data_IF_553278041117
#
_entry.id   IF_553278041117
#
_cell.length_a   1.000
_cell.length_b   1.000
_cell.length_c   1.000
_cell.angle_alpha   90.00
_cell.angle_beta   90.00
_cell.angle_gamma   90.00
#
_symmetry.space_group_name_H-M   'P 1'
#
loop_
_entity.id
_entity.type
_entity.pdbx_description
1 polymer ?
#
# COMPACT_ATOMS: atom_id res chain seq x y z
N UNK A 1 -32.83 71.94 40.66
CA UNK A 1 -31.98 71.08 41.50
C UNK A 1 -31.84 70.23 40.32
N UNK A 2 -30.24 69.87 40.41
CA UNK A 2 -29.19 69.30 39.94
C UNK A 2 -28.71 68.44 40.45
N UNK A 3 -29.00 66.73 39.52
CA UNK A 3 -28.74 65.50 40.07
C UNK A 3 -27.89 65.48 39.09
N UNK A 4 -25.83 65.35 38.35
CA UNK A 4 -25.51 64.91 37.42
C UNK A 4 -25.06 63.39 38.01
N UNK A 5 -25.34 62.79 37.16
CA UNK A 5 -24.76 61.18 37.43
C UNK A 5 -23.22 61.02 36.67
N UNK A 6 -22.75 60.73 37.41
CA UNK A 6 -20.84 60.27 36.85
C UNK A 6 -21.25 59.26 36.41
N UNK A 7 -21.02 58.74 35.11
CA UNK A 7 -20.34 57.33 34.05
C UNK A 7 -19.13 57.32 34.04
N UNK A 8 -19.40 55.89 34.70
CA UNK A 8 -17.80 54.90 34.80
C UNK A 8 -17.51 54.90 33.61
N UNK A 9 -16.59 55.10 32.73
CA UNK A 9 -16.08 54.15 31.24
C UNK A 9 -15.57 53.21 31.95
N UNK A 10 -16.24 51.82 31.96
CA UNK A 10 -14.80 50.49 31.96
C UNK A 10 -14.59 50.25 30.57
N UNK A 11 -13.23 50.18 30.42
CA UNK A 11 -12.18 50.02 29.38
C UNK A 11 -12.11 48.78 29.60
N UNK A 12 -12.94 47.98 28.79
CA UNK A 12 -12.32 46.58 27.95
C UNK A 12 -11.22 46.20 27.56
N UNK A 13 -10.11 46.03 28.08
CA UNK A 13 -8.98 45.55 27.06
C UNK A 13 -9.09 43.80 26.47
N UNK A 14 -9.56 44.28 25.13
CA UNK A 14 -9.52 43.30 24.63
C UNK A 14 -8.39 42.60 24.01
N UNK A 15 -7.60 41.23 24.93
CA UNK A 15 -6.61 40.91 24.49
C UNK A 15 -7.38 39.59 23.46
N UNK A 16 -6.18 40.06 22.10
CA UNK A 16 -6.60 38.75 21.00
C UNK A 16 -6.02 37.38 21.62
N UNK A 17 -7.18 36.85 21.27
CA UNK A 17 -6.63 35.10 21.42
C UNK A 17 -5.78 35.00 20.88
N UNK A 18 -4.74 34.19 21.31
CA UNK A 18 -3.48 34.06 20.39
C UNK A 18 -4.30 32.85 19.21
N UNK A 19 -4.40 32.69 17.76
CA UNK A 19 -4.62 31.69 17.19
C UNK A 19 -3.70 30.78 17.70
N UNK A 20 -4.45 29.44 17.77
CA UNK A 20 -3.82 28.16 18.21
C UNK A 20 -2.68 27.63 16.92
N UNK A 21 -1.60 27.99 16.72
CA UNK A 21 -0.76 27.23 15.88
C UNK A 21 -1.74 25.57 15.38
N UNK A 22 -1.82 25.64 14.64
CA UNK A 22 -2.57 24.38 14.19
C UNK A 22 -1.04 23.25 14.29
N UNK A 23 -1.70 22.28 14.63
CA UNK A 23 -0.63 21.18 14.71
C UNK A 23 0.22 20.42 13.63
N UNK A 24 1.30 20.38 13.87
CA UNK A 24 1.94 20.27 12.56
C UNK A 24 1.21 18.97 11.66
N UNK A 25 1.28 19.07 10.48
CA UNK A 25 0.48 17.77 9.79
C UNK A 25 1.18 16.38 10.23
N UNK A 26 0.79 15.26 10.37
CA UNK A 26 1.44 14.36 10.78
C UNK A 26 2.50 13.91 9.32
N UNK A 27 3.78 13.57 9.62
CA UNK A 27 4.95 12.32 9.09
C UNK A 27 4.45 11.15 9.15
N UNK A 28 4.76 10.35 8.42
CA UNK A 28 4.77 9.17 7.53
C UNK A 28 5.45 8.15 7.36
N UNK A 29 5.45 7.44 8.11
CA UNK A 29 6.96 6.40 8.03
C UNK A 29 5.96 4.90 6.87
N UNK A 30 6.47 5.45 5.13
CA UNK A 30 5.97 4.56 4.34
C UNK A 30 6.57 3.72 3.92
N UNK A 31 6.20 2.65 4.16
CA UNK A 31 7.36 0.99 4.40
C UNK A 31 6.73 -0.05 2.78
N UNK A 32 7.40 -0.40 2.32
CA UNK A 32 7.71 -1.36 1.47
C UNK A 32 8.02 -2.60 1.77
N UNK A 33 7.36 -3.50 2.46
CA UNK A 33 7.54 -4.97 2.45
C UNK A 33 7.95 -5.64 1.35
N UNK A 34 9.10 -6.28 0.74
CA UNK A 34 9.22 -7.04 -0.17
C UNK A 34 10.01 -8.78 -0.14
N UNK A 35 9.53 -9.03 -0.80
CA UNK A 35 10.12 -10.89 -0.73
C UNK A 35 11.54 -10.76 -0.52
N UNK A 36 11.99 -9.50 -1.48
CA UNK A 36 13.81 -9.50 -1.52
C UNK A 36 14.43 -8.54 -0.73
N UNK A 37 13.71 -7.55 -0.13
CA UNK A 37 13.81 -6.08 0.47
C UNK A 37 13.19 -5.67 1.11
N UNK A 38 13.50 -4.53 2.36
CA UNK A 38 12.82 -3.93 2.67
C UNK A 38 13.27 -2.14 2.56
N UNK A 39 11.94 -1.58 1.96
CA UNK A 39 12.39 -0.16 2.08
C UNK A 39 11.46 1.33 2.76
N UNK A 40 11.67 1.78 3.16
CA UNK A 40 11.11 2.69 3.96
C UNK A 40 11.63 4.25 3.94
N UNK A 41 10.39 5.44 3.60
CA UNK A 41 10.89 6.78 3.81
C UNK A 41 9.35 7.53 4.28
N UNK A 42 9.80 8.73 4.92
CA UNK A 42 8.63 9.65 5.20
C UNK A 42 8.16 10.57 4.31
N UNK A 43 6.52 10.30 4.87
CA UNK A 43 5.99 10.92 3.61
C UNK A 43 5.32 11.98 4.57
N UNK A 44 5.39 13.02 4.23
CA UNK A 44 4.21 14.48 4.69
C UNK A 44 2.80 14.46 4.58
N UNK A 45 1.74 15.10 4.84
CA UNK A 45 0.18 14.89 4.66
C UNK A 45 0.15 15.20 3.70
N UNK A 46 0.67 15.60 2.40
CA UNK A 46 0.46 15.72 0.89
C UNK A 46 0.82 14.40 0.01
N UNK A 47 1.22 13.45 0.81
CA UNK A 47 2.14 12.33 0.29
C UNK A 47 3.27 12.69 -0.52
N UNK A 48 4.05 13.63 -0.49
CA UNK A 48 5.33 14.20 -0.66
C UNK A 48 6.89 13.60 0.01
N UNK A 49 7.48 12.75 -1.17
CA UNK A 49 8.25 12.52 0.23
C UNK A 49 10.01 13.22 0.75
N UNK A 50 9.62 13.60 2.22
CA UNK A 50 10.65 14.23 2.87
C UNK A 50 11.38 13.60 3.17
N UNK A 51 11.86 12.06 3.09
CA UNK A 51 13.53 12.35 3.32
C UNK A 51 13.80 11.32 2.55
N UNK A 52 15.44 11.07 2.63
CA UNK A 52 15.76 9.86 1.78
C UNK A 52 15.30 8.50 1.77
N UNK A 53 14.83 7.44 1.32
CA UNK A 53 14.63 6.29 0.93
C UNK A 53 15.56 5.08 1.19
N UNK A 54 15.11 4.48 2.70
CA UNK A 54 16.43 3.84 3.21
C UNK A 54 16.01 2.15 2.69
N UNK A 55 16.81 1.20 2.66
CA UNK A 55 16.40 0.26 2.44
C UNK A 55 17.27 -1.14 3.32
N UNK A 56 16.67 -2.01 3.10
CA UNK A 56 17.74 -3.22 3.46
C UNK A 56 17.12 -4.55 2.53
N UNK A 57 18.01 -5.53 2.84
CA UNK A 57 17.72 -6.52 2.15
C UNK A 57 16.86 -7.86 3.13
N UNK A 58 15.68 -8.23 2.52
CA UNK A 58 14.89 -9.54 3.41
C UNK A 58 15.73 -10.41 3.72
N UNK A 59 16.00 -11.17 4.98
CA UNK A 59 16.90 -11.94 5.31
C UNK A 59 15.61 -13.10 5.57
N UNK A 60 16.06 -14.38 5.40
CA UNK A 60 15.56 -15.30 5.19
C UNK A 60 16.47 -16.71 6.80
N UNK A 61 15.68 -17.87 7.29
CA UNK A 61 13.98 -17.45 7.34
C UNK A 61 13.51 -16.18 7.68
N UNK A 62 12.75 -15.89 7.52
CA UNK A 62 11.94 -14.66 8.01
C UNK A 62 10.85 -15.12 9.10
N UNK A 63 10.90 -15.02 9.90
CA UNK A 63 9.89 -15.06 10.75
C UNK A 63 9.16 -13.62 11.04
N UNK A 64 7.78 -13.76 11.99
CA UNK A 64 7.72 -12.77 12.29
C UNK A 64 7.70 -11.74 12.72
N UNK A 65 8.95 -12.09 14.08
CA UNK A 65 9.66 -11.45 14.80
C UNK A 65 10.44 -10.62 14.18
N UNK A 66 11.27 -11.43 13.53
CA UNK A 66 12.62 -11.39 12.80
C UNK A 66 12.36 -10.19 11.31
N UNK A 67 11.17 -9.96 11.03
CA UNK A 67 10.47 -9.07 10.01
C UNK A 67 10.45 -7.73 10.96
N UNK A 68 9.69 -7.68 12.18
CA UNK A 68 9.57 -6.84 12.86
C UNK A 68 10.31 -6.28 13.43
N UNK A 69 11.93 -6.36 13.82
CA UNK A 69 12.90 -6.36 14.26
C UNK A 69 13.84 -5.17 12.94
N UNK A 70 13.39 -5.88 11.86
CA UNK A 70 13.94 -5.64 10.48
C UNK A 70 13.52 -4.35 10.59
N UNK A 71 12.07 -3.95 10.36
CA UNK A 71 11.31 -2.85 10.06
C UNK A 71 11.87 -1.76 11.23
N UNK A 72 11.78 -2.09 12.66
CA UNK A 72 11.88 -1.46 13.39
C UNK A 72 13.19 -0.53 13.04
N UNK A 73 14.47 -1.35 12.72
CA UNK A 73 15.71 -0.51 12.74
C UNK A 73 15.89 -0.34 11.25
N UNK A 74 15.10 -0.59 10.57
CA UNK A 74 14.62 -0.05 8.70
C UNK A 74 14.16 2.00 8.82
N UNK A 75 12.60 1.92 10.17
CA UNK A 75 12.14 2.78 10.19
C UNK A 75 12.97 3.88 11.66
N UNK A 76 14.01 3.12 12.39
CA UNK A 76 14.91 4.10 13.41
C UNK A 76 15.94 4.93 12.37
N UNK A 77 16.09 4.15 11.31
CA UNK A 77 17.01 5.24 10.33
C UNK A 77 16.37 6.36 9.42
N UNK A 78 15.63 6.72 9.81
CA UNK A 78 14.34 7.78 9.66
C UNK A 78 14.45 9.05 10.23
N UNK A 79 14.36 10.12 9.91
CA UNK A 79 13.96 11.21 10.85
C UNK A 79 12.29 10.70 11.44
N UNK A 80 12.09 11.51 12.69
CA UNK A 80 10.99 11.46 13.78
C UNK A 80 9.60 11.20 12.62
N UNK A 81 8.78 10.35 12.70
CA UNK A 81 7.52 9.92 12.36
C UNK A 81 6.32 9.90 13.10
N UNK A 82 5.50 10.15 12.89
CA UNK A 82 4.34 9.97 14.28
C UNK A 82 3.24 9.21 13.69
N UNK A 83 2.85 8.52 12.24
CA UNK A 83 2.53 7.40 12.09
C UNK A 83 3.21 6.53 10.84
N UNK A 84 2.68 4.96 11.10
CA UNK A 84 3.41 4.18 10.04
C UNK A 84 2.07 3.79 9.04
N UNK A 85 2.68 3.00 7.72
CA UNK A 85 1.97 2.61 6.90
C UNK A 85 2.82 1.44 6.12
N UNK A 86 2.43 0.15 6.03
CA UNK A 86 3.08 -0.70 5.67
C UNK A 86 2.48 -1.68 4.27
N UNK A 87 2.90 -1.58 3.16
CA UNK A 87 2.34 -2.43 1.92
C UNK A 87 2.83 -3.86 2.09
N UNK A 88 2.52 -4.85 2.23
CA UNK A 88 2.80 -6.35 2.77
C UNK A 88 2.27 -7.14 1.83
N UNK A 89 3.40 -8.31 0.91
CA UNK A 89 3.03 -8.84 -0.25
C UNK A 89 2.07 -10.28 0.25
N UNK A 90 1.36 -10.79 0.50
CA UNK A 90 0.36 -11.17 0.80
C UNK A 90 -1.42 -10.85 1.45
N UNK A 91 -1.88 -11.62 2.36
CA UNK A 91 -3.33 -11.61 2.47
C UNK A 91 -3.37 -10.50 3.69
N UNK A 92 -3.85 -9.39 3.66
CA UNK A 92 -4.15 -8.56 5.28
C UNK A 92 -5.38 -8.36 5.24
N UNK A 93 -5.66 -8.30 6.20
CA UNK A 93 -7.32 -8.00 6.64
C UNK A 93 -6.87 -7.46 7.77
N UNK A 94 -7.63 -6.05 8.05
CA UNK A 94 -7.94 -5.49 9.26
C UNK A 94 -6.85 -5.16 9.91
N UNK A 95 -5.37 -5.24 9.27
CA UNK A 95 -3.62 -5.39 9.64
C UNK A 95 -3.41 -6.51 10.32
N UNK A 96 -4.33 -7.84 10.29
CA UNK A 96 -3.56 -9.11 10.37
C UNK A 96 -3.40 -9.92 9.10
N UNK A 97 -2.59 -10.85 8.92
CA UNK A 97 -1.72 -11.44 8.09
C UNK A 97 -2.52 -12.68 7.63
N UNK A 98 -3.00 -12.67 7.05
CA UNK A 98 -4.00 -14.53 6.68
C UNK A 98 -3.07 -14.86 5.59
N UNK A 99 -2.15 -14.78 4.74
CA UNK A 99 -1.08 -15.47 4.22
C UNK A 99 -0.21 -14.57 3.82
N UNK A 100 1.03 -15.01 3.94
CA UNK A 100 2.71 -15.10 3.70
C UNK A 100 3.18 -15.50 2.68
N UNK A 101 2.59 -15.67 1.40
CA UNK A 101 3.69 -16.73 0.74
C UNK A 101 5.33 -16.54 0.32
N UNK A 102 5.93 -15.47 0.52
CA UNK A 102 7.41 -15.13 0.51
C UNK A 102 8.08 -15.62 1.62
N UNK A 103 7.47 -15.38 3.13
CA UNK A 103 7.76 -15.53 4.18
C UNK A 103 7.30 -16.65 5.60
N UNK A 104 6.41 -17.95 4.52
CA UNK A 104 6.65 -19.12 4.87
C UNK A 104 7.83 -20.00 4.36
N UNK A 105 8.46 -19.68 3.69
CA UNK A 105 9.84 -20.23 3.04
C UNK A 105 11.26 -20.28 3.72
N UNK A 106 11.45 -21.34 3.29
CA UNK A 106 13.36 -21.30 4.25
C UNK A 106 14.46 -20.32 3.82
N UNK A 107 14.63 -20.02 2.24
CA UNK A 107 15.41 -19.17 1.59
C UNK A 107 14.68 -18.29 0.86
N UNK A 108 13.27 -17.71 1.16
CA UNK A 108 12.54 -16.59 -0.17
C UNK A 108 11.86 -17.35 -0.75
N UNK A 109 11.56 -16.57 -1.51
CA UNK A 109 10.58 -16.78 -2.92
C UNK A 109 10.79 -17.54 -3.67
N UNK A 110 9.74 -18.87 -3.83
CA UNK A 110 10.29 -19.81 -4.89
C UNK A 110 11.08 -21.02 -3.77
N UNK A 111 11.66 -21.01 -2.63
CA UNK A 111 12.07 -21.89 -1.66
C UNK A 111 11.14 -23.00 -1.10
N UNK A 112 11.88 -23.70 -0.87
CA UNK A 112 10.52 -25.03 0.11
C UNK A 112 9.59 -24.26 1.48
N UNK A 113 8.71 -24.57 1.59
CA UNK A 113 8.08 -24.31 2.28
C UNK A 113 8.31 -24.70 4.10
N UNK A 114 8.27 -23.83 4.93
CA UNK A 114 8.65 -24.10 6.34
C UNK A 114 7.28 -24.10 6.76
N UNK A 115 6.55 -25.58 7.52
CA UNK A 115 5.98 -25.50 8.20
C UNK A 115 5.52 -24.50 9.69
N UNK A 116 6.68 -24.29 10.55
CA UNK A 116 6.21 -23.38 11.70
C UNK A 116 6.77 -22.23 11.22
N UNK A 117 7.50 -21.56 10.23
CA UNK A 117 7.00 -20.32 9.50
C UNK A 117 4.99 -20.07 9.36
N UNK A 118 4.93 -21.17 8.53
CA UNK A 118 3.50 -21.20 7.97
C UNK A 118 2.45 -20.86 9.38
N UNK A 119 2.70 -21.82 10.19
CA UNK A 119 2.12 -21.27 11.89
C UNK A 119 2.75 -20.02 12.04
N UNK A 120 3.49 -19.46 12.37
CA UNK A 120 3.79 -18.21 12.97
C UNK A 120 3.06 -17.19 12.10
N UNK A 121 2.82 -16.88 10.85
CA UNK A 121 2.35 -16.22 10.09
C UNK A 121 1.15 -16.12 10.25
N UNK A 122 0.10 -17.74 10.74
CA UNK A 122 -0.80 -17.29 10.28
C UNK A 122 -1.96 -16.98 11.19
N UNK A 123 -2.83 -15.80 10.76
CA UNK A 123 -3.26 -14.81 11.75
C UNK A 123 -2.40 -13.78 12.26
N UNK A 124 -1.56 -13.40 11.86
CA UNK A 124 -0.50 -12.54 12.74
C UNK A 124 -1.16 -11.39 12.80
N UNK A 125 -1.39 -10.73 13.70
CA UNK A 125 -1.60 -9.35 14.02
C UNK A 125 -0.32 -8.69 13.58
N UNK A 126 -0.20 -8.03 12.42
CA UNK A 126 0.74 -7.35 12.13
C UNK A 126 0.94 -5.98 12.16
N UNK A 127 0.01 -5.50 12.16
CA UNK A 127 -0.30 -3.74 12.76
C UNK A 127 -0.14 -3.74 14.02
N UNK A 128 -0.46 -4.60 14.64
CA UNK A 128 -1.07 -4.13 16.26
C UNK A 128 0.39 -4.09 16.86
N UNK A 129 1.17 -5.25 16.17
CA UNK A 129 2.39 -5.76 16.90
C UNK A 129 3.48 -4.71 16.04
N UNK A 130 3.52 -3.98 15.10
CA UNK A 130 4.58 -3.40 14.11
C UNK A 130 4.49 -1.88 14.84
N UNK A 131 2.91 -1.95 15.43
CA UNK A 131 2.66 -0.32 16.23
C UNK A 131 3.37 -0.36 17.43
N UNK A 132 3.35 -1.49 18.20
CA UNK A 132 3.83 -1.07 19.71
C UNK A 132 5.63 -1.51 19.21
N UNK A 133 6.09 -2.25 18.19
CA UNK A 133 7.63 -2.15 17.82
C UNK A 133 7.92 -0.69 17.58
N UNK A 134 7.09 0.23 16.64
CA UNK A 134 7.63 1.45 16.25
C UNK A 134 7.27 2.49 17.16
N UNK A 135 6.15 2.16 18.28
CA UNK A 135 5.56 3.36 19.21
C UNK A 135 4.80 4.29 18.63
N UNK A 136 4.09 3.91 17.15
CA UNK A 136 3.53 4.76 16.52
C UNK A 136 2.29 3.89 16.07
N UNK A 137 0.91 4.58 15.73
CA UNK A 137 -0.24 4.14 14.75
C UNK A 137 0.30 3.50 14.10
N UNK A 138 0.34 2.57 13.16
CA UNK A 138 0.01 1.78 11.86
C UNK A 138 -0.99 0.68 11.43
N UNK A 139 -0.41 1.35 9.89
CA UNK A 139 -1.85 0.32 9.51
C UNK A 139 -1.09 -0.33 8.50
N UNK A 140 -1.58 -1.83 7.71
CA UNK A 140 -1.02 -2.76 6.99
C UNK A 140 -2.00 -3.21 6.03
N UNK A 141 -1.88 -3.16 5.08
CA UNK A 141 -2.21 -3.65 3.81
C UNK A 141 -1.46 -4.30 3.01
N UNK A 142 -1.95 -4.75 1.92
CA UNK A 142 -1.61 -5.96 0.87
C UNK A 142 -0.98 -4.71 0.14
N UNK A 143 0.53 -4.72 -0.45
CA UNK A 143 1.35 -3.93 -1.37
C UNK A 143 0.81 -3.67 -2.96
N UNK A 144 -0.10 -4.03 -3.60
CA UNK A 144 -1.12 -3.93 -4.52
C UNK A 144 -2.31 -2.89 -4.05
N UNK A 145 -2.76 -3.02 -2.87
CA UNK A 145 -3.52 -2.02 -2.09
C UNK A 145 -2.87 -0.67 -1.45
N UNK A 146 -1.91 -0.60 -1.49
CA UNK A 146 -0.83 0.47 -1.45
C UNK A 146 -0.68 1.39 -2.57
N UNK A 147 0.24 0.29 -3.26
CA UNK A 147 0.40 0.74 -4.86
C UNK A 147 -1.02 1.82 -5.43
N UNK A 148 -2.19 0.86 -5.49
CA UNK A 148 -3.48 1.45 -6.27
C UNK A 148 -3.73 2.79 -5.26
N UNK A 149 -3.77 2.93 -4.50
CA UNK A 149 -3.95 3.51 -3.53
C UNK A 149 -3.53 5.58 -3.79
N UNK A 150 -2.19 5.21 -4.19
CA UNK A 150 -1.60 6.84 -4.91
C UNK A 150 -1.95 6.67 -6.18
N UNK A 151 -2.27 5.66 -6.90
CA UNK A 151 -2.87 6.13 -8.72
C UNK A 151 -4.61 6.49 -8.69
N UNK A 152 -5.31 5.87 -7.95
CA UNK A 152 -6.86 6.24 -8.02
C UNK A 152 -7.41 7.37 -8.23
N UNK A 153 -8.03 7.64 -9.13
CA UNK A 153 -8.69 9.35 -8.45
C UNK A 153 -9.80 9.60 -8.11
N UNK A 154 -10.73 8.49 -7.94
CA UNK A 154 -12.02 8.32 -6.74
C UNK A 154 -12.84 8.24 -7.17
N UNK A 155 -13.17 8.07 -8.38
CA UNK A 155 -14.31 8.22 -9.18
C UNK A 155 -14.87 6.50 -9.21
N UNK A 156 -15.98 6.33 -9.20
CA UNK A 156 -16.57 4.85 -9.57
C UNK A 156 -15.73 3.37 -9.17
N UNK A 157 -15.81 2.15 -9.84
CA UNK A 157 -15.43 1.53 -9.32
C UNK A 157 -13.78 1.38 -10.52
N UNK A 158 -12.81 1.21 -9.70
CA UNK A 158 -11.43 1.46 -10.03
C UNK A 158 -10.69 0.23 -9.95
N UNK A 159 -10.14 -0.56 -10.66
CA UNK A 159 -9.08 -1.66 -10.70
C UNK A 159 -8.27 -1.09 -10.56
N UNK A 160 -6.64 -2.10 -9.91
CA UNK A 160 -5.65 -1.67 -9.92
C UNK A 160 -5.00 -2.94 -10.38
N UNK A 161 -3.99 -3.13 -11.11
CA UNK A 161 -3.46 -4.47 -11.88
C UNK A 161 -1.52 -3.80 -11.64
N UNK A 162 -1.02 -4.57 -10.61
CA UNK A 162 0.25 -4.53 -10.69
C UNK A 162 0.93 -5.88 -11.12
N UNK A 163 1.72 -5.40 -12.43
CA UNK A 163 2.71 -6.53 -12.37
C UNK A 163 4.22 -6.19 -12.61
N UNK A 164 4.70 -7.55 -11.81
CA UNK A 164 6.19 -7.72 -10.91
C UNK A 164 6.37 -9.13 -11.61
N UNK A 165 7.22 -9.80 -10.66
CA UNK A 165 7.47 -11.30 -9.99
C UNK A 165 5.74 -11.92 -9.97
N UNK A 166 5.17 -11.18 -10.18
CA UNK A 166 3.79 -11.92 -9.83
C UNK A 166 2.44 -10.70 -10.35
N UNK A 167 1.59 -10.88 -10.21
CA UNK A 167 0.46 -10.19 -10.55
C UNK A 167 -0.14 -9.70 -9.29
N UNK A 168 -0.54 -8.36 -8.35
CA UNK A 168 -0.97 -8.17 -7.44
C UNK A 168 -2.56 -7.78 -8.04
N UNK A 169 -3.59 -7.27 -7.36
CA UNK A 169 -4.73 -6.62 -7.61
C UNK A 169 -5.11 -5.64 -6.74
N UNK A 170 -5.74 -4.76 -6.26
CA UNK A 170 -6.78 -3.86 -5.51
C UNK A 170 -8.31 -3.23 -6.39
N UNK A 171 -9.12 -3.38 -5.55
CA UNK A 171 -10.14 -2.40 -5.59
C UNK A 171 -10.82 -1.22 -4.86
N UNK A 172 -10.91 -0.03 -5.82
CA UNK A 172 -11.85 0.84 -4.89
C UNK A 172 -12.65 1.21 -5.65
N UNK A 173 -13.49 2.14 -4.26
CA UNK A 173 -14.65 2.23 -5.16
C UNK A 173 -14.89 4.06 -4.27
N UNK A 174 -15.10 4.88 -5.43
CA UNK A 174 -15.68 6.25 -5.08
C UNK A 174 -13.88 6.71 -4.06
N UNK A 175 -12.50 6.29 -4.36
CA UNK A 175 -11.71 6.30 -3.42
C UNK A 175 -11.37 5.77 -2.41
N UNK A 176 -12.25 5.00 -2.39
CA UNK A 176 -12.39 4.19 -0.83
C UNK A 176 -11.68 2.54 -1.44
N UNK A 177 -10.28 2.15 -0.25
CA UNK A 177 -10.61 0.45 -0.72
C UNK A 177 -11.35 -0.18 0.04
N UNK A 178 -11.59 -1.62 -1.47
CA UNK A 178 -12.40 -2.38 -0.71
C UNK A 178 -11.54 -3.12 -0.38
N UNK A 179 -12.29 -4.25 0.30
CA UNK A 179 -11.49 -5.65 1.01
C UNK A 179 -10.67 -6.09 0.44
N UNK A 180 -9.58 -6.74 0.36
CA UNK A 180 -8.29 -7.29 -0.31
C UNK A 180 -8.69 -8.55 -0.98
N UNK A 181 -9.01 -8.61 -2.64
CA UNK A 181 -9.21 -9.73 -2.83
C UNK A 181 -7.91 -10.42 -4.16
N UNK A 182 -7.53 -11.47 -3.86
CA UNK A 182 -6.68 -12.29 -4.90
C UNK A 182 -6.92 -12.80 -5.89
N UNK A 183 -7.51 -11.50 -6.86
CA UNK A 183 -7.65 -12.30 -7.98
C UNK A 183 -6.88 -12.98 -9.18
N UNK A 184 -5.55 -12.78 -8.94
CA UNK A 184 -4.51 -13.02 -9.47
C UNK A 184 -4.38 -14.83 -9.57
N UNK A 185 -4.68 -15.37 -7.89
CA UNK A 185 -5.35 -17.24 -7.68
C UNK A 185 -6.40 -17.29 -8.83
N UNK A 186 -6.98 -16.54 -9.43
CA UNK A 186 -8.31 -17.56 -10.06
C UNK A 186 -7.52 -18.15 -11.28
N UNK A 187 -8.07 -19.02 -12.11
CA UNK A 187 -8.29 -19.68 -12.60
C UNK A 187 -7.94 -18.84 -14.19
N UNK A 188 -6.71 -18.94 -15.15
CA UNK A 188 -7.02 -17.80 -16.53
C UNK A 188 -6.81 -18.99 -17.69
N UNK A 189 -6.13 -19.34 -17.74
CA UNK A 189 -5.28 -20.09 -18.92
C UNK A 189 -5.23 -21.35 -19.06
N UNK A 190 -5.48 -22.71 -19.48
CA UNK A 190 -4.56 -23.61 -19.44
C UNK A 190 -4.65 -24.61 -18.34
N UNK A 191 -5.58 -24.16 -17.26
CA UNK A 191 -5.36 -24.80 -15.68
C UNK A 191 -4.68 -23.89 -14.80
N UNK A 192 -3.79 -22.91 -15.52
CA UNK A 192 -2.79 -22.00 -14.64
C UNK A 192 -3.88 -20.82 -14.37
N UNK A 193 -3.28 -20.03 -13.38
CA UNK A 193 -3.62 -18.89 -12.77
C UNK A 193 -3.21 -17.65 -13.61
N UNK A 194 -3.94 -16.29 -13.05
CA UNK A 194 -2.91 -14.77 -14.11
C UNK A 194 -1.96 -14.93 -13.40
N UNK A 195 -1.90 -14.70 -12.18
CA UNK A 195 -0.47 -14.70 -11.68
C UNK A 195 0.68 -15.82 -12.21
N UNK A 196 0.46 -17.23 -12.18
CA UNK A 196 1.39 -18.06 -13.48
C UNK A 196 1.20 -18.03 -15.09
N UNK A 197 0.28 -16.85 -15.13
CA UNK A 197 0.74 -16.95 -16.77
C UNK A 197 1.24 -15.79 -17.04
N UNK A 198 0.70 -14.27 -16.10
CA UNK A 198 1.37 -13.11 -16.17
C UNK A 198 2.55 -12.58 -15.31
N UNK A 199 3.18 -13.50 -14.45
CA UNK A 199 4.26 -13.02 -13.87
C UNK A 199 5.55 -12.99 -14.59
N UNK A 200 6.78 -12.38 -14.33
CA UNK A 200 7.52 -12.02 -14.98
C UNK A 200 8.27 -12.96 -15.60
N UNK A 201 8.17 -14.40 -14.69
CA UNK A 201 9.21 -15.60 -15.41
C UNK A 201 8.25 -16.42 -16.48
N UNK A 202 7.34 -16.31 -16.43
CA UNK A 202 6.03 -16.28 -18.40
C UNK A 202 6.64 -15.25 -18.77
N UNK A 203 6.81 -13.89 -18.57
CA UNK A 203 7.13 -13.05 -19.05
C UNK A 203 8.13 -13.10 -20.08
N UNK A 204 9.77 -13.35 -19.94
CA UNK A 204 11.06 -13.53 -19.87
C UNK A 204 11.12 -14.88 -20.62
N UNK A 205 10.22 -15.60 -20.54
CA UNK A 205 10.06 -17.34 -21.30
C UNK A 205 9.73 -16.99 -22.42
N UNK A 206 8.60 -15.97 -22.51
CA UNK A 206 7.98 -16.25 -24.09
C UNK A 206 7.61 -14.78 -25.22
N UNK A 207 8.75 -13.63 -24.68
CA UNK A 207 8.57 -12.32 -24.93
C UNK A 207 7.90 -11.25 -24.46
N UNK A 208 7.89 -10.02 -24.32
CA UNK A 208 6.81 -8.77 -24.28
C UNK A 208 5.84 -8.89 -25.51
N UNK A 209 5.93 -9.18 -26.31
CA UNK A 209 4.43 -9.31 -27.44
C UNK A 209 3.66 -9.81 -27.52
N UNK A 210 4.27 -11.60 -26.75
CA UNK A 210 3.35 -12.16 -26.80
C UNK A 210 2.66 -12.43 -25.06
N UNK A 211 3.38 -11.83 -24.40
CA UNK A 211 2.66 -11.19 -23.17
C UNK A 211 2.20 -10.16 -23.23
N UNK A 212 2.26 -9.42 -23.31
CA UNK A 212 1.27 -8.35 -23.93
C UNK A 212 -0.22 -8.34 -24.14
N UNK A 213 -0.10 -9.65 -25.31
CA UNK A 213 -1.50 -9.81 -25.64
C UNK A 213 -2.00 -10.75 -24.95
N UNK A 214 -1.34 -11.41 -23.72
CA UNK A 214 -1.82 -12.17 -22.48
C UNK A 214 -2.46 -11.19 -21.65
N UNK A 215 -1.49 -10.17 -21.32
CA UNK A 215 -2.21 -9.05 -20.45
C UNK A 215 -3.84 -8.73 -20.83
N UNK A 216 -3.13 -8.56 -22.29
CA UNK A 216 -4.78 -7.61 -22.81
C UNK A 216 -6.22 -8.40 -22.96
N UNK A 217 -5.76 -9.43 -23.09
CA UNK A 217 -7.03 -10.82 -22.28
C UNK A 217 -7.04 -10.65 -21.19
N UNK A 218 -6.38 -10.31 -20.06
CA UNK A 218 -6.60 -10.78 -18.36
C UNK A 218 -7.65 -9.30 -17.68
N UNK A 219 -7.22 -8.21 -18.93
CA UNK A 219 -7.68 -6.87 -19.17
C UNK A 219 -9.04 -7.23 -18.90
N UNK A 220 -9.32 -7.98 -20.41
CA UNK A 220 -10.83 -7.89 -20.73
C UNK A 220 -11.60 -8.89 -19.64
N UNK A 221 -11.19 -9.99 -18.95
CA UNK A 221 -11.26 -10.54 -18.28
C UNK A 221 -12.06 -10.31 -16.72
N UNK A 222 -10.91 -9.46 -15.93
CA UNK A 222 -11.26 -8.67 -14.87
C UNK A 222 -12.49 -7.47 -15.28
N UNK A 223 -12.50 -6.94 -16.86
CA UNK A 223 -13.40 -5.68 -17.62
C UNK A 223 -14.98 -6.71 -17.31
N UNK A 224 -14.96 -7.66 -17.74
CA UNK A 224 -15.98 -9.16 -17.19
C UNK A 224 -16.74 -9.61 -16.23
N UNK A 225 -15.48 -9.62 -15.25
CA UNK A 225 -15.36 -9.66 -13.65
C UNK A 225 -16.25 -8.85 -12.65
N UNK A 226 -15.32 -7.38 -12.70
CA UNK A 226 -16.04 -6.82 -11.99
C UNK A 226 -16.73 -5.79 -12.75
N UNK A 227 -16.99 -5.20 -14.13
CA UNK A 227 -17.19 -4.24 -14.25
C UNK A 227 -16.61 -2.97 -14.10
N UNK A 228 -15.20 -2.84 -13.93
CA UNK A 228 -14.85 -1.43 -13.40
C UNK A 228 -14.94 -0.53 -14.48
N UNK A 229 -15.11 0.60 -13.98
CA UNK A 229 -14.90 1.88 -14.73
C UNK A 229 -13.75 2.58 -15.10
N UNK A 230 -12.76 2.20 -14.29
CA UNK A 230 -11.36 2.67 -15.10
C UNK A 230 -10.43 1.44 -14.31
N UNK A 231 -9.07 1.46 -15.37
CA UNK A 231 -7.87 0.41 -14.81
C UNK A 231 -6.60 0.97 -14.95
N UNK A 232 -6.16 1.16 -13.55
CA UNK A 232 -4.87 1.01 -14.24
C UNK A 232 -3.90 0.20 -13.91
N UNK A 233 -2.91 -0.05 -14.43
CA UNK A 233 -1.79 -1.24 -14.68
C UNK A 233 -0.45 -0.74 -14.12
N UNK A 234 0.32 -0.90 -12.74
CA UNK A 234 1.68 -0.63 -12.78
C UNK A 234 2.25 -1.82 -12.15
N UNK A 235 3.58 -1.53 -11.54
CA UNK A 235 4.42 -2.75 -11.19
C UNK A 235 5.79 -2.39 -12.75
N UNK A 236 7.02 -2.86 -12.06
CA UNK A 236 7.89 -2.87 -12.78
C UNK A 236 8.12 -3.71 -14.46
N UNK A 237 6.87 -4.27 -14.49
CA UNK A 237 6.69 -4.09 -16.26
C UNK A 237 5.37 -3.87 -16.94
N UNK A 238 4.91 -2.88 -15.94
CA UNK A 238 3.90 -2.33 -16.70
C UNK A 238 4.70 -1.52 -17.90
N UNK A 239 5.79 -0.96 -18.16
CA UNK A 239 6.07 -0.03 -18.81
C UNK A 239 6.81 -0.95 -20.19
N UNK A 240 6.60 -2.20 -20.26
CA UNK A 240 6.81 -3.34 -21.06
C UNK A 240 5.51 -3.78 -22.07
N UNK A 241 4.33 -3.19 -21.64
CA UNK A 241 3.27 -3.56 -22.25
C UNK A 241 3.00 -2.26 -23.93
N UNK A 242 2.53 -2.55 -24.67
CA UNK A 242 2.56 -2.64 -26.22
C UNK A 242 1.22 -2.94 -26.49
N UNK A 243 0.82 -1.52 -27.33
CA UNK A 243 -0.40 -1.55 -27.59
C UNK A 243 -1.69 -0.82 -26.84
N UNK A 244 -2.82 -0.58 -27.20
CA UNK A 244 -4.05 -0.56 -26.84
C UNK A 244 -4.53 -1.30 -25.56
N UNK A 245 -4.85 -0.84 -24.66
CA UNK A 245 -5.41 -1.80 -23.73
C UNK A 245 -7.44 -1.50 -23.59
N UNK A 246 -7.74 -0.28 -24.18
CA UNK A 246 -8.98 -0.03 -23.61
C UNK A 246 -8.70 1.83 -23.63
N UNK A 247 -9.87 2.30 -23.41
CA UNK A 247 -9.68 3.95 -23.47
C UNK A 247 -9.91 3.93 -21.74
N UNK A 248 -10.44 2.88 -21.00
CA UNK A 248 -10.77 2.65 -19.92
C UNK A 248 -9.58 1.94 -18.98
N UNK A 249 -8.20 1.99 -19.62
CA UNK A 249 -7.49 1.53 -18.81
C UNK A 249 -5.84 2.60 -19.64
N UNK A 250 -5.13 2.81 -18.02
CA UNK A 250 -4.36 3.54 -18.08
C UNK A 250 -3.16 3.13 -16.97
N UNK A 251 -1.96 2.92 -18.02
CA UNK A 251 -0.78 2.72 -17.70
C UNK A 251 0.21 3.65 -16.26
N UNK A 252 0.64 2.84 -15.61
CA UNK A 252 1.27 4.01 -14.42
C UNK A 252 2.58 3.14 -14.51
N UNK A 253 3.39 4.67 -13.71
CA UNK A 253 4.83 4.05 -13.03
C UNK A 253 4.66 3.55 -11.94
N UNK A 254 6.18 2.81 -11.94
CA UNK A 254 6.37 2.06 -10.76
C UNK A 254 6.77 3.08 -9.17
N UNK A 255 6.25 4.35 -9.33
CA UNK A 255 6.78 5.46 -8.28
C UNK A 255 6.06 5.41 -7.41
N UNK A 256 4.74 4.99 -7.32
CA UNK A 256 3.67 5.08 -6.41
C UNK A 256 3.82 3.89 -5.39
N UNK A 257 4.82 3.02 -5.55
CA UNK A 257 4.91 1.83 -4.76
C UNK A 257 5.50 2.17 -2.98
N UNK A 258 5.56 3.49 -2.61
CA UNK A 258 5.66 4.17 -1.26
C UNK A 258 4.36 5.40 -0.94
N UNK A 259 4.15 5.78 -1.98
CA UNK A 259 3.57 6.81 -2.16
C UNK A 259 1.67 6.53 -1.58
N UNK A 260 1.45 5.78 -1.89
CA UNK A 260 0.04 5.38 -1.52
C UNK A 260 -0.08 4.61 -0.08
N UNK A 261 0.65 4.88 0.85
CA UNK A 261 0.55 4.66 2.23
C UNK A 261 -0.03 5.73 3.16
N UNK A 262 0.30 7.21 2.05
CA UNK A 262 -0.57 8.24 3.22
C UNK A 262 -2.00 7.83 2.87
N UNK A 263 -2.46 7.78 1.95
CA UNK A 263 -4.08 7.15 1.70
C UNK A 263 -4.48 6.50 2.44
N UNK A 264 -4.07 5.32 3.29
CA UNK A 264 -3.83 4.21 4.05
C UNK A 264 -4.89 5.13 5.27
N UNK A 265 -4.62 6.30 5.78
CA UNK A 265 -4.99 7.34 6.50
C UNK A 265 -6.39 8.14 6.63
N UNK A 266 -6.62 8.24 5.15
CA UNK A 266 -8.19 8.74 4.77
C UNK A 266 -8.95 8.09 5.03
N UNK A 267 -10.23 8.51 5.62
CA UNK A 267 -11.50 8.61 5.90
C UNK A 267 -11.96 7.65 4.33
N UNK A 268 -12.48 6.55 4.84
CA UNK A 268 -13.37 4.88 3.55
C UNK A 268 -12.60 4.35 3.01
N UNK A 269 -11.55 3.87 4.33
CA UNK A 269 -10.99 2.35 3.36
C UNK A 269 -11.51 1.42 4.34
N UNK A 270 -11.81 0.51 3.99
CA UNK A 270 -12.22 -0.87 4.57
C UNK A 270 -11.23 -1.55 4.98
N UNK A 271 -11.58 -2.16 5.93
CA UNK A 271 -10.42 -3.40 6.17
C UNK A 271 -9.34 -2.66 6.21
N UNK A 272 -8.40 -1.95 6.89
CA UNK A 272 -7.14 -1.38 6.75
C UNK A 272 -6.59 -1.13 8.11
#
# INVERSE_FOLDING_TARGET
MDATADQAQTSSTDHPEAEGAADPAPLTAAIDVGGTGLKAAVLDSAGAMVSDRVKVSTTYPCSPTKLLDDLAGLVGRLPHVDRASAGFPGMVRSGIVLSAPHFVTVAGPGSDIDDELSRAWDHFPLADELAKRLEVPTKVANDADVQGAAVVTGTGLELVITLGTGVGTALFFDGGLLPHLEFAHFPFRKGDTFNEQLGERVRARIGDGKWAKRVAKAVDCFRQLTFFDHCYIGGGNAQRLSGSLGDDVTTVDNSAGILGGIKLWESGHVGV
#
